data_IF_581344000256
#
_entry.id   IF_581344000256
#
_cell.length_a   1.000
_cell.length_b   1.000
_cell.length_c   1.000
_cell.angle_alpha   90.00
_cell.angle_beta   90.00
_cell.angle_gamma   90.00
#
_symmetry.space_group_name_H-M   'P 1'
#
loop_
_entity.id
_entity.type
_entity.pdbx_description
1 polymer ?
#
# COMPACT_ATOMS: atom_id res chain seq x y z
N UNK A 1 -17.02 3.66 5.85
CA UNK A 1 -15.41 3.41 4.89
C UNK A 1 -14.84 2.31 6.04
N UNK A 2 -14.93 1.38 5.61
CA UNK A 2 -14.93 0.29 6.44
C UNK A 2 -13.49 -0.39 6.55
N UNK A 3 -13.12 -0.31 5.36
CA UNK A 3 -11.56 -1.30 4.27
C UNK A 3 -10.41 -0.18 4.39
N UNK A 4 -11.03 1.46 4.83
CA UNK A 4 -10.11 2.31 4.57
C UNK A 4 -9.43 2.71 3.28
N UNK A 5 -10.51 2.42 2.02
CA UNK A 5 -10.35 3.40 0.93
C UNK A 5 -10.94 4.13 1.06
N UNK A 6 -11.09 5.50 0.36
CA UNK A 6 -11.30 6.90 -0.33
C UNK A 6 -11.41 6.73 -1.91
N UNK A 7 -12.61 6.90 -2.60
CA UNK A 7 -12.58 7.03 -3.55
C UNK A 7 -11.69 8.21 -4.17
N UNK A 8 -11.09 8.21 -5.40
CA UNK A 8 -9.95 9.04 -6.07
C UNK A 8 -10.89 9.87 -7.44
N UNK A 9 -12.25 10.20 -7.37
CA UNK A 9 -12.92 10.76 -8.11
C UNK A 9 -12.91 10.25 -9.22
N UNK A 10 -12.17 9.42 -10.07
CA UNK A 10 -12.02 8.71 -11.21
C UNK A 10 -12.34 6.98 -11.49
N UNK A 11 -13.46 6.59 -12.11
CA UNK A 11 -13.79 5.52 -12.56
C UNK A 11 -14.47 4.75 -11.26
N UNK A 12 -13.99 3.13 -10.97
CA UNK A 12 -14.25 2.54 -9.74
C UNK A 12 -12.55 2.33 -9.26
N UNK A 13 -12.00 3.16 -9.11
CA UNK A 13 -10.30 3.63 -8.61
C UNK A 13 -10.46 4.08 -7.17
N UNK A 14 -10.55 3.12 -6.00
CA UNK A 14 -10.42 3.54 -4.61
C UNK A 14 -8.84 3.23 -4.42
N UNK A 15 -8.66 4.19 -3.25
CA UNK A 15 -7.05 3.92 -2.79
C UNK A 15 -7.00 4.04 -1.28
N UNK A 16 -5.93 3.60 -0.73
CA UNK A 16 -5.78 3.30 1.03
C UNK A 16 -5.57 4.41 1.47
N UNK A 17 -5.85 4.84 2.05
CA UNK A 17 -5.67 6.15 3.08
C UNK A 17 -3.91 6.16 3.58
N UNK A 18 -4.09 4.38 4.33
CA UNK A 18 -2.50 3.94 5.07
C UNK A 18 -1.49 3.49 4.13
N UNK A 19 -1.68 2.74 3.13
CA UNK A 19 -1.03 2.07 2.04
C UNK A 19 -0.42 2.40 1.25
N UNK A 20 -1.39 3.66 0.85
CA UNK A 20 -1.83 4.11 -0.64
C UNK A 20 -2.00 3.37 -1.94
N UNK A 21 -2.08 2.05 -1.56
CA UNK A 21 -2.47 0.92 -2.32
C UNK A 21 -3.78 1.24 -2.67
N UNK A 22 -3.81 1.45 -4.35
CA UNK A 22 -5.10 1.57 -5.40
C UNK A 22 -5.84 0.12 -5.72
N UNK A 23 -7.01 -0.17 -5.71
CA UNK A 23 -7.66 -1.12 -6.31
C UNK A 23 -8.68 -0.70 -7.19
N UNK A 24 -8.97 -1.25 -8.07
CA UNK A 24 -9.66 -0.90 -9.19
C UNK A 24 -10.40 -2.32 -9.71
N UNK A 25 -11.79 -2.29 -11.00
CA UNK A 25 -11.86 -3.46 -11.57
C UNK A 25 -12.88 -4.33 -10.31
N UNK A 26 -12.85 -3.59 -9.61
CA UNK A 26 -14.22 -4.55 -8.58
C UNK A 26 -15.54 -5.04 -8.72
N UNK A 27 -15.71 -6.90 -8.78
CA UNK A 27 -16.68 -7.25 -9.21
C UNK A 27 -17.63 -7.39 -7.66
N UNK A 28 -18.98 -7.72 -8.08
CA UNK A 28 -20.02 -7.82 -6.85
C UNK A 28 -19.93 -8.21 -6.11
N UNK A 29 -19.04 -8.71 -5.88
CA UNK A 29 -19.11 -10.23 -4.83
C UNK A 29 -17.51 -9.43 -3.87
N UNK A 30 -17.12 -9.02 -4.54
CA UNK A 30 -15.42 -8.45 -3.73
C UNK A 30 -15.87 -7.74 -2.41
N UNK A 31 -14.87 -8.47 -1.62
CA UNK A 31 -14.82 -7.87 0.10
C UNK A 31 -13.81 -6.69 -0.09
N UNK A 32 -13.86 -5.50 0.17
CA UNK A 32 -13.02 -4.60 0.38
C UNK A 32 -12.07 -4.72 1.13
N UNK A 33 -12.26 -5.49 2.31
CA UNK A 33 -11.04 -5.83 3.68
C UNK A 33 -10.70 -6.92 2.85
N UNK A 34 -10.91 -8.13 2.86
CA UNK A 34 -10.41 -9.34 1.98
C UNK A 34 -9.26 -9.11 0.77
N UNK A 35 -9.62 -8.13 0.19
CA UNK A 35 -8.80 -7.64 -1.18
C UNK A 35 -7.71 -6.52 -0.89
N UNK A 36 -7.94 -5.80 0.08
CA UNK A 36 -7.34 -5.23 0.78
C UNK A 36 -5.96 -5.76 0.97
N UNK A 37 -6.14 -7.08 1.90
CA UNK A 37 -4.91 -7.47 2.66
C UNK A 37 -4.33 -8.96 1.75
N UNK A 38 -5.44 -9.16 0.28
CA UNK A 38 -4.86 -9.91 -0.59
C UNK A 38 -3.75 -9.25 -1.27
N UNK A 39 -4.38 -7.90 -1.84
CA UNK A 39 -3.21 -7.32 -2.53
C UNK A 39 -2.08 -6.31 -2.07
N UNK A 40 -2.72 -5.89 -0.85
CA UNK A 40 -1.15 -4.61 0.06
C UNK A 40 -1.21 -5.89 1.39
N UNK A 41 -0.01 -7.22 1.30
CA UNK A 41 -0.25 -7.55 2.86
C UNK A 41 0.81 -7.08 3.54
N UNK A 42 1.71 -5.93 3.47
CA UNK A 42 2.78 -4.97 3.94
C UNK A 42 1.69 -4.20 4.22
N UNK A 43 0.31 -3.72 4.34
CA UNK A 43 -0.75 -2.72 5.13
C UNK A 43 -1.26 -3.26 6.50
N UNK A 44 -0.24 -2.84 7.71
CA UNK A 44 -0.73 -2.53 8.65
C UNK A 44 -1.65 -2.48 9.18
N UNK A 45 -2.55 -1.58 8.51
CA UNK A 45 -4.19 -1.17 8.66
C UNK A 45 -5.08 -1.92 8.07
N UNK A 46 -4.82 -3.27 6.59
CA UNK A 46 -5.22 -3.85 6.37
C UNK A 46 -5.31 -5.36 7.20
N UNK A 47 -3.98 -5.67 8.28
CA UNK A 47 -3.86 -6.56 8.79
C UNK A 47 -4.51 -6.80 10.15
N UNK A 48 -4.57 -5.57 10.64
CA UNK A 48 -5.57 -4.85 11.65
C UNK A 48 -6.70 -5.22 11.57
N UNK A 49 -7.69 -4.66 10.47
CA UNK A 49 -8.92 -4.86 10.21
C UNK A 49 -9.20 -6.29 9.68
N UNK A 50 -8.26 -7.29 9.15
CA UNK A 50 -9.04 -8.35 8.89
C UNK A 50 -8.55 -9.34 10.16
N UNK A 51 -7.95 -9.23 11.06
CA UNK A 51 -7.55 -10.03 11.99
C UNK A 51 -6.48 -10.79 12.02
N UNK A 52 -5.59 -11.76 12.64
CA UNK A 52 -4.56 -12.20 12.27
C UNK A 52 -4.90 -13.48 11.68
N UNK A 53 -5.96 -14.32 12.20
CA UNK A 53 -6.25 -15.81 11.47
C UNK A 53 -7.09 -15.58 10.10
N UNK A 54 -7.73 -14.54 9.49
CA UNK A 54 -8.56 -14.34 8.58
C UNK A 54 -7.40 -13.60 7.48
N UNK A 55 -6.32 -12.73 8.18
CA UNK A 55 -5.29 -12.33 6.98
C UNK A 55 -4.32 -13.46 6.82
N UNK A 56 -3.97 -14.22 7.67
CA UNK A 56 -2.95 -15.69 7.15
C UNK A 56 -3.80 -16.65 6.07
N UNK A 57 -4.86 -17.19 6.15
CA UNK A 57 -5.72 -17.48 5.98
C UNK A 57 -5.72 -17.22 3.72
N UNK A 58 -5.81 -15.71 3.96
CA UNK A 58 -5.99 -15.03 2.52
C UNK A 58 -4.56 -15.04 2.25
N UNK A 59 -3.64 -15.01 2.84
CA UNK A 59 -2.23 -15.48 2.25
C UNK A 59 -1.78 -16.17 1.87
N UNK A 60 -2.15 -17.53 2.47
CA UNK A 60 -1.97 -18.93 1.96
C UNK A 60 -2.91 -19.28 0.67
N UNK A 61 -3.84 -18.55 0.98
CA UNK A 61 -4.47 -18.91 -0.14
C UNK A 61 -3.97 -18.12 -1.80
N UNK A 62 -3.62 -17.12 -1.48
CA UNK A 62 -2.95 -16.25 -2.47
C UNK A 62 -2.08 -16.78 -3.00
N UNK A 63 -1.29 -17.62 -1.86
CA UNK A 63 0.56 -17.98 -2.38
C UNK A 63 0.22 -19.55 -3.10
N UNK A 64 -0.66 -20.57 -2.50
CA UNK A 64 -1.57 -21.90 -3.47
C UNK A 64 -1.82 -20.84 -4.53
N UNK A 65 -2.61 -20.34 -4.66
CA UNK A 65 -2.91 -19.96 -6.26
C UNK A 65 -2.06 -19.17 -7.28
N UNK A 66 -0.49 -18.53 -6.79
CA UNK A 66 0.31 -18.20 -7.88
C UNK A 66 0.93 -19.52 -7.93
N UNK A 67 1.10 -20.65 -7.13
CA UNK A 67 1.98 -21.49 -7.26
C UNK A 67 1.14 -22.39 -8.81
N UNK A 68 0.21 -22.56 -8.34
CA UNK A 68 -1.01 -23.09 -9.09
C UNK A 68 -0.82 -22.48 -10.89
N UNK A 69 -0.81 -21.05 -10.94
CA UNK A 69 -0.51 -20.65 -11.96
C UNK A 69 0.11 -21.03 -12.29
N UNK A 70 1.70 -20.89 -11.60
CA UNK A 70 2.78 -21.19 -12.25
C UNK A 70 3.12 -22.89 -12.38
N UNK A 71 2.66 -23.39 -11.88
CA UNK A 71 2.62 -24.35 -12.37
C UNK A 71 1.74 -25.19 -13.92
N UNK A 72 0.74 -24.50 -13.91
CA UNK A 72 0.32 -23.55 -15.22
C UNK A 72 0.77 -23.78 -16.43
N UNK A 73 1.60 -22.22 -16.72
CA UNK A 73 2.37 -21.63 -17.51
C UNK A 73 3.56 -22.61 -17.74
N UNK A 74 4.39 -23.23 -16.65
CA UNK A 74 4.92 -23.67 -16.74
C UNK A 74 5.07 -25.44 -17.82
N UNK A 75 3.56 -25.91 -17.85
CA UNK A 75 3.55 -26.67 -19.09
C UNK A 75 2.78 -26.27 -20.55
N UNK A 76 2.68 -25.08 -20.11
CA UNK A 76 2.27 -24.06 -21.55
C UNK A 76 3.44 -23.83 -21.87
N UNK A 77 4.52 -23.32 -21.43
CA UNK A 77 5.94 -22.70 -21.97
C UNK A 77 7.38 -23.45 -22.15
N UNK A 78 6.25 -25.20 -22.14
CA UNK A 78 7.15 -26.31 -22.69
C UNK A 78 7.14 -27.00 -24.05
N UNK A 79 5.85 -26.12 -24.58
CA UNK A 79 5.74 -26.08 -26.01
C UNK A 79 6.76 -24.90 -27.18
N UNK A 80 7.01 -24.06 -26.31
CA UNK A 80 7.72 -23.14 -27.55
C UNK A 80 9.12 -22.48 -26.48
N UNK A 81 10.69 -23.00 -26.88
CA UNK A 81 11.67 -22.59 -26.45
C UNK A 81 12.12 -21.61 -26.83
N UNK A 82 12.55 -20.57 -26.25
CA UNK A 82 14.17 -20.04 -26.05
C UNK A 82 14.84 -19.09 -27.16
N UNK A 83 15.47 -17.96 -26.61
CA UNK A 83 15.74 -17.12 -25.61
C UNK A 83 16.21 -15.61 -25.83
N UNK A 84 16.47 -14.91 -24.88
CA UNK A 84 17.45 -13.36 -24.68
C UNK A 84 18.45 -13.26 -25.50
N UNK A 85 18.52 -11.84 -25.28
CA UNK A 85 19.66 -10.98 -25.25
C UNK A 85 19.75 -9.51 -24.91
N UNK A 86 20.32 -9.32 -23.83
CA UNK A 86 21.06 -8.38 -23.31
C UNK A 86 20.83 -6.72 -23.96
N UNK A 87 20.81 -5.74 -23.06
CA UNK A 87 22.22 -5.00 -22.93
C UNK A 87 21.54 -2.90 -22.51
N UNK A 88 21.68 -2.70 -21.32
CA UNK A 88 22.38 -1.96 -20.75
C UNK A 88 21.65 -0.47 -20.60
N UNK A 89 22.13 -0.24 -19.86
CA UNK A 89 22.71 1.59 -19.23
C UNK A 89 22.24 2.81 -18.71
N UNK A 90 22.07 3.18 -17.47
CA UNK A 90 22.17 4.98 -17.32
C UNK A 90 21.32 5.07 -17.37
N UNK A 91 20.58 6.53 -16.20
CA UNK A 91 21.15 7.18 -15.47
C UNK A 91 20.19 7.56 -14.41
N UNK A 92 20.74 7.93 -13.13
CA UNK A 92 19.96 9.23 -12.21
C UNK A 92 20.55 9.66 -11.34
N UNK A 93 21.29 10.99 -11.82
CA UNK A 93 21.22 12.19 -10.62
C UNK A 93 22.16 12.00 -9.12
N UNK A 94 23.03 12.32 -8.50
CA UNK A 94 23.24 12.92 -7.55
C UNK A 94 22.61 14.24 -7.30
N UNK A 95 22.05 14.05 -6.19
CA UNK A 95 22.06 15.74 -5.46
C UNK A 95 22.09 15.58 -3.86
N UNK A 96 22.91 15.79 -3.12
CA UNK A 96 23.55 15.63 -1.99
C UNK A 96 23.14 16.99 -0.89
N UNK A 97 21.93 16.89 -0.27
CA UNK A 97 21.52 17.87 0.84
C UNK A 97 21.65 17.19 1.96
N UNK A 98 22.99 17.29 2.98
CA UNK A 98 23.29 16.41 3.91
C UNK A 98 22.14 17.69 5.56
N UNK A 99 21.59 17.15 6.57
CA UNK A 99 21.33 17.81 7.81
C UNK A 99 19.48 18.14 7.93
N UNK A 100 19.09 16.95 9.06
CA UNK A 100 19.13 17.54 10.47
C UNK A 100 18.07 16.47 11.14
N UNK A 101 18.10 16.05 12.33
CA UNK A 101 17.34 14.77 12.57
C UNK A 101 16.74 16.32 13.16
N UNK A 102 14.27 16.14 13.27
CA UNK A 102 13.47 16.62 14.07
C UNK A 102 13.05 15.59 14.99
N UNK A 103 13.25 16.54 16.32
CA UNK A 103 11.89 16.34 17.22
C UNK A 103 10.62 15.27 17.86
N UNK A 104 10.30 14.92 18.44
CA UNK A 104 8.74 14.66 18.73
C UNK A 104 8.12 15.95 17.67
N UNK A 105 8.31 17.03 18.64
CA UNK A 105 7.72 18.08 17.61
C UNK A 105 7.37 18.27 16.54
N UNK A 106 8.45 17.96 16.06
CA UNK A 106 8.49 18.49 13.77
C UNK A 106 7.68 17.05 13.07
N UNK A 107 7.34 15.76 14.21
CA UNK A 107 6.58 14.97 13.79
C UNK A 107 5.10 15.44 13.61
N UNK A 108 4.80 16.04 14.93
CA UNK A 108 3.60 16.69 15.33
C UNK A 108 3.27 18.03 13.91
N UNK A 109 4.37 18.52 14.01
CA UNK A 109 4.29 19.91 12.83
C UNK A 109 3.58 19.05 11.59
N UNK A 110 4.58 17.85 11.27
CA UNK A 110 4.67 16.95 9.63
C UNK A 110 2.92 16.39 9.68
N UNK A 111 2.68 16.19 10.88
CA UNK A 111 1.22 15.33 10.69
C UNK A 111 0.37 16.39 10.91
N UNK A 112 0.20 17.30 11.57
CA UNK A 112 -0.94 18.84 11.24
C UNK A 112 -0.79 19.14 9.59
N UNK A 113 0.53 19.24 9.17
CA UNK A 113 0.50 20.00 8.02
C UNK A 113 -0.15 18.86 6.41
N UNK A 114 0.02 17.59 6.84
CA UNK A 114 -0.77 16.51 7.16
C UNK A 114 -2.39 16.39 7.17
N UNK A 115 -2.68 16.55 8.15
CA UNK A 115 -4.55 17.27 8.54
C UNK A 115 -4.93 18.44 7.55
N UNK A 116 -4.03 19.32 6.77
CA UNK A 116 -4.81 20.25 5.94
C UNK A 116 -4.76 19.55 4.87
N UNK A 117 -4.04 18.31 4.24
CA UNK A 117 -4.79 17.93 2.96
C UNK A 117 -6.01 18.14 2.66
N UNK A 118 -6.52 18.15 1.48
CA UNK A 118 -7.73 18.50 0.96
C UNK A 118 -8.08 16.56 1.22
N UNK A 119 -7.30 15.43 1.05
CA UNK A 119 -7.80 13.80 1.40
C UNK A 119 -7.82 13.71 3.29
N UNK A 120 -7.17 14.72 3.67
CA UNK A 120 -6.93 14.74 4.99
C UNK A 120 -8.31 14.69 5.47
N UNK A 121 -9.06 16.06 5.36
CA UNK A 121 -10.29 17.06 5.27
C UNK A 121 -11.57 16.39 4.73
N UNK A 122 -11.41 15.49 3.39
CA UNK A 122 -12.68 14.59 3.12
C UNK A 122 -12.45 13.58 3.50
N UNK A 123 -11.40 12.89 4.39
CA UNK A 123 -11.91 11.61 5.63
C UNK A 123 -12.35 12.21 6.62
N UNK A 124 -11.98 13.52 7.33
CA UNK A 124 -12.72 13.85 7.91
C UNK A 124 -14.20 14.33 7.67
N UNK A 125 -14.65 14.57 6.48
CA UNK A 125 -16.05 14.89 5.98
C UNK A 125 -17.01 13.24 6.41
N UNK A 126 -16.00 12.29 5.76
CA UNK A 126 -16.34 11.03 5.69
C UNK A 126 -16.75 10.62 7.06
N UNK A 127 -16.97 11.10 8.19
CA UNK A 127 -16.98 10.58 9.50
C UNK A 127 -16.34 9.42 10.10
N UNK A 128 -14.57 10.24 9.55
CA UNK A 128 -13.34 9.09 10.07
C UNK A 128 -12.91 9.91 11.47
N UNK A 129 -12.32 9.34 12.72
CA UNK A 129 -12.10 9.64 13.58
C UNK A 129 -10.25 10.41 13.33
N UNK A 130 -10.92 11.60 13.88
CA UNK A 130 -9.14 12.40 14.06
C UNK A 130 -8.04 11.31 14.09
N UNK A 131 -8.21 10.95 15.47
CA UNK A 131 -6.97 9.84 16.04
C UNK A 131 -6.84 8.86 15.40
N UNK A 132 -7.20 8.24 14.37
CA UNK A 132 -7.09 7.24 13.43
C UNK A 132 -6.20 8.10 12.01
N UNK A 133 -6.98 9.06 11.91
CA UNK A 133 -6.30 9.92 10.25
C UNK A 133 -4.70 9.99 11.53
N UNK A 134 -4.66 10.58 12.26
CA UNK A 134 -3.14 11.41 13.00
C UNK A 134 -2.30 9.92 12.70
N UNK A 135 -2.72 9.32 13.66
CA UNK A 135 -1.70 7.82 13.69
C UNK A 135 -1.63 7.19 12.91
N UNK A 136 -2.82 7.64 11.53
CA UNK A 136 -1.97 7.25 10.35
C UNK A 136 -0.99 7.68 9.57
N UNK A 137 -0.75 9.29 9.89
CA UNK A 137 -0.11 10.09 9.05
C UNK A 137 1.65 10.07 10.12
N UNK A 138 1.28 9.95 11.48
CA UNK A 138 2.53 9.34 12.18
C UNK A 138 3.03 8.18 12.02
N UNK A 139 2.14 6.77 11.54
CA UNK A 139 2.86 5.45 11.25
C UNK A 139 3.52 5.64 9.56
N UNK A 140 2.63 6.53 9.11
CA UNK A 140 3.49 6.68 7.51
C UNK A 140 4.43 7.67 7.25
N UNK A 141 5.08 8.65 8.28
CA UNK A 141 5.99 9.40 8.80
C UNK A 141 7.34 8.83 9.19
N UNK A 142 6.88 7.84 10.08
CA UNK A 142 7.82 6.60 10.70
C UNK A 142 8.27 5.82 9.85
N UNK A 143 7.52 5.28 8.89
CA UNK A 143 8.00 4.53 7.94
C UNK A 143 8.98 4.83 6.95
N UNK A 144 8.41 6.04 6.26
CA UNK A 144 9.56 7.02 5.28
C UNK A 144 10.59 6.94 5.87
N UNK A 145 10.78 7.59 6.88
CA UNK A 145 11.86 7.72 7.94
C UNK A 145 12.71 6.46 8.20
N UNK A 146 12.43 5.13 8.28
CA UNK A 146 12.79 4.30 8.26
C UNK A 146 13.51 3.71 7.27
N UNK A 147 13.12 3.60 6.10
CA UNK A 147 13.67 3.39 4.91
C UNK A 147 14.15 4.46 4.01
N UNK A 148 13.92 5.54 4.31
CA UNK A 148 15.21 6.53 4.23
C UNK A 148 16.57 6.39 5.04
N UNK A 149 16.83 5.87 5.87
CA UNK A 149 17.97 5.56 7.12
C UNK A 149 18.73 4.56 6.60
N UNK A 150 17.64 3.65 5.44
CA UNK A 150 18.54 1.91 5.11
C UNK A 150 19.00 2.45 3.46
N UNK A 151 19.27 3.50 3.05
CA UNK A 151 19.90 3.68 1.75
C UNK A 151 20.79 4.98 1.80
#
# INVERSE_FOLDING_TARGET
VRAGFFYTGTKTIVTCFYCNGSLQNWGPNDNPMIEHARWFPHCAYAKQLCGDDLYRKIQESKRAQQERARANESKEKATLGMPASTTTTTSTATNNRQLLIPDESTLSRLVAARLDLPISQRLLDQKFKLSIIKRCWEDQLRLKRKLNKLQ
#
